data_IF_717392992250
#
_entry.id   IF_717392992250
#
_cell.length_a   1.000
_cell.length_b   1.000
_cell.length_c   1.000
_cell.angle_alpha   90.00
_cell.angle_beta   90.00
_cell.angle_gamma   90.00
#
_symmetry.space_group_name_H-M   'P 1'
#
loop_
_entity.id
_entity.type
_entity.pdbx_description
1 polymer ?
#
# COMPACT_ATOMS: atom_id res chain seq x y z
N UNK A 1 -5.33 -13.49 -9.52
CA UNK A 1 -6.06 -12.98 -8.15
C UNK A 1 -6.88 -11.64 -8.06
N UNK A 2 -8.15 -11.30 -7.77
CA UNK A 2 -8.74 -10.26 -7.09
C UNK A 2 -9.72 -10.54 -6.01
N UNK A 3 -9.64 -9.48 -5.39
CA UNK A 3 -10.85 -9.36 -3.82
C UNK A 3 -10.18 -9.56 -2.49
N UNK A 4 -11.15 -9.65 -2.03
CA UNK A 4 -10.54 -9.83 -0.32
C UNK A 4 -10.67 -11.03 0.28
N UNK A 5 -9.20 -11.92 0.87
CA UNK A 5 -9.17 -13.17 1.22
C UNK A 5 -9.08 -13.05 3.17
N UNK A 6 -9.89 -13.87 3.65
CA UNK A 6 -9.63 -13.86 5.13
C UNK A 6 -9.22 -15.48 5.23
N UNK A 7 -8.86 -15.18 6.51
CA UNK A 7 -7.47 -16.27 6.53
C UNK A 7 -7.27 -16.47 7.93
N UNK A 8 -7.76 -17.76 8.26
CA UNK A 8 -8.08 -18.11 9.48
C UNK A 8 -7.02 -19.11 9.59
N UNK A 9 -5.94 -19.03 10.88
CA UNK A 9 -4.94 -20.47 10.95
C UNK A 9 -4.74 -20.34 12.59
N UNK A 10 -5.47 -22.02 13.19
CA UNK A 10 -5.94 -21.62 14.38
C UNK A 10 -4.98 -23.25 14.88
N UNK A 11 -4.93 -23.38 15.83
CA UNK A 11 -4.02 -24.79 16.49
C UNK A 11 -4.55 -24.65 18.01
N UNK A 12 -4.02 -25.71 19.27
CA UNK A 12 -4.72 -25.93 20.38
C UNK A 12 -4.23 -24.14 20.93
N UNK A 13 -2.80 -23.83 20.86
CA UNK A 13 -2.27 -22.85 21.14
C UNK A 13 -2.37 -21.22 20.71
N UNK A 14 -2.58 -21.20 19.77
CA UNK A 14 -2.91 -20.17 18.87
C UNK A 14 -3.80 -19.81 17.36
N UNK A 15 -4.05 -19.05 17.43
CA UNK A 15 -5.42 -18.19 16.53
C UNK A 15 -5.33 -17.44 16.25
N UNK A 16 -4.92 -16.99 14.59
CA UNK A 16 -4.32 -15.67 13.27
C UNK A 16 -5.76 -15.60 12.54
N UNK A 17 -6.38 -14.38 12.68
CA UNK A 17 -7.61 -14.48 12.16
C UNK A 17 -7.55 -12.77 11.03
N UNK A 18 -7.55 -12.48 9.97
CA UNK A 18 -7.18 -11.79 9.23
C UNK A 18 -7.09 -11.57 7.45
N UNK A 19 -7.50 -10.60 6.81
CA UNK A 19 -7.48 -10.40 5.65
C UNK A 19 -6.38 -9.49 4.92
N UNK A 20 -6.66 -10.49 3.57
CA UNK A 20 -5.35 -9.59 2.87
C UNK A 20 -6.41 -9.45 1.53
N UNK A 21 -6.31 -8.43 0.77
CA UNK A 21 -6.72 -7.02 0.11
C UNK A 21 -6.05 -6.77 -1.29
N UNK A 22 -4.71 -6.91 -1.70
CA UNK A 22 -3.81 -6.92 -2.37
C UNK A 22 -3.06 -8.17 -2.84
N UNK A 23 -2.67 -8.10 -4.13
CA UNK A 23 -1.08 -9.16 -4.17
C UNK A 23 0.07 -9.36 -3.18
N UNK A 24 0.18 -8.24 -2.87
CA UNK A 24 1.47 -8.29 -1.71
C UNK A 24 1.27 -7.54 -0.19
N UNK A 25 1.37 -8.43 0.65
CA UNK A 25 0.70 -7.65 2.03
C UNK A 25 2.12 -8.30 3.23
N UNK A 26 2.93 -7.15 3.66
CA UNK A 26 4.47 -7.37 4.54
C UNK A 26 3.54 -7.29 6.02
N UNK A 27 4.31 -8.09 6.31
CA UNK A 27 4.16 -8.67 8.07
C UNK A 27 5.65 -8.55 8.22
N UNK A 28 5.34 -7.56 9.01
CA UNK A 28 6.56 -7.24 10.12
C UNK A 28 6.36 -6.72 11.37
N UNK A 29 7.77 -6.35 12.53
CA UNK A 29 7.55 -6.22 13.75
C UNK A 29 8.61 -7.42 14.59
N UNK A 30 8.49 -7.48 15.91
CA UNK A 30 10.11 -7.67 16.72
C UNK A 30 10.07 -9.47 16.72
N UNK A 31 11.18 -9.68 16.89
CA UNK A 31 11.17 -11.32 16.98
C UNK A 31 10.35 -12.16 18.18
N UNK A 32 10.05 -13.09 17.80
CA UNK A 32 8.86 -13.58 19.00
C UNK A 32 7.57 -13.15 18.47
N UNK A 33 6.92 -12.35 17.59
CA UNK A 33 5.49 -11.65 17.11
C UNK A 33 4.31 -12.41 16.78
N UNK A 34 5.40 -13.71 16.30
CA UNK A 34 4.58 -15.20 15.78
C UNK A 34 4.52 -14.81 14.73
N UNK A 35 5.10 -14.43 13.71
CA UNK A 35 5.29 -14.46 12.10
C UNK A 35 5.68 -16.01 11.67
N UNK A 36 7.13 -15.81 12.47
CA UNK A 36 7.45 -17.48 11.89
C UNK A 36 6.45 -18.55 12.52
N UNK A 37 5.72 -18.69 13.71
CA UNK A 37 4.54 -19.34 13.98
C UNK A 37 3.38 -19.54 12.92
N UNK A 38 3.23 -18.47 12.15
CA UNK A 38 2.20 -18.68 11.53
C UNK A 38 2.30 -19.51 9.99
N UNK A 39 3.87 -18.80 9.41
CA UNK A 39 4.48 -20.11 8.27
C UNK A 39 4.49 -21.42 8.84
N UNK A 40 5.03 -21.66 10.09
CA UNK A 40 5.07 -23.27 10.12
C UNK A 40 3.71 -23.71 10.34
N UNK A 41 2.57 -23.01 11.08
CA UNK A 41 1.27 -24.21 11.11
C UNK A 41 0.63 -23.86 9.77
N UNK A 42 1.00 -23.03 8.32
CA UNK A 42 0.24 -23.07 7.75
C UNK A 42 0.94 -24.29 6.29
N UNK A 43 2.41 -24.98 6.75
CA UNK A 43 3.10 -25.68 6.82
C UNK A 43 2.95 -26.89 6.98
N UNK A 44 2.33 -26.96 8.14
CA UNK A 44 2.01 -27.96 9.24
C UNK A 44 0.64 -28.88 8.48
N UNK A 45 -0.03 -27.79 8.07
CA UNK A 45 -1.25 -28.32 7.69
C UNK A 45 -1.35 -28.61 6.32
N UNK A 46 -0.29 -28.22 5.82
CA UNK A 46 -0.34 -28.92 3.77
C UNK A 46 0.43 -29.82 4.11
N UNK A 47 1.25 -30.06 4.93
CA UNK A 47 1.83 -31.58 4.61
C UNK A 47 1.00 -32.82 5.45
N UNK A 48 0.07 -32.36 6.26
CA UNK A 48 -0.37 -33.87 7.71
C UNK A 48 -1.91 -33.24 7.24
N UNK A 49 -2.61 -31.86 6.83
CA UNK A 49 -4.06 -31.98 6.69
C UNK A 49 -4.50 -31.81 8.17
N UNK A 50 -5.44 -32.29 8.68
CA UNK A 50 -6.44 -32.08 9.74
C UNK A 50 -4.73 -33.25 11.17
N UNK A 51 -4.40 -34.35 10.39
CA UNK A 51 -3.55 -35.03 11.26
C UNK A 51 -2.42 -33.33 12.18
N UNK A 52 -1.88 -32.41 11.93
CA UNK A 52 -1.01 -31.70 12.24
C UNK A 52 -1.86 -30.56 13.44
N UNK A 53 -3.27 -31.38 13.78
CA UNK A 53 -4.01 -30.34 15.02
C UNK A 53 -3.85 -28.88 14.41
N UNK A 54 -3.66 -28.75 13.51
CA UNK A 54 -3.71 -27.20 12.78
C UNK A 54 -5.03 -27.01 11.62
N UNK A 55 -6.00 -25.95 12.15
CA UNK A 55 -6.98 -25.98 10.78
C UNK A 55 -6.70 -24.66 10.15
N UNK A 56 -6.45 -24.68 9.28
CA UNK A 56 -6.66 -23.59 8.02
C UNK A 56 -7.72 -23.65 7.22
N UNK A 57 -8.75 -22.43 7.32
CA UNK A 57 -9.61 -21.91 6.36
C UNK A 57 -9.62 -20.24 5.87
N UNK A 58 -9.35 -20.61 4.59
CA UNK A 58 -9.51 -19.85 3.70
C UNK A 58 -10.47 -20.09 1.89
N UNK A 59 -10.70 -19.13 1.67
CA UNK A 59 -11.44 -19.25 0.03
C UNK A 59 -10.56 -19.82 -1.30
N UNK A 60 -9.29 -19.31 -1.09
CA UNK A 60 -8.14 -19.76 -1.78
C UNK A 60 -7.00 -20.57 -0.87
N UNK A 61 -6.25 -21.44 -1.86
CA UNK A 61 -5.38 -22.04 -0.93
C UNK A 61 -3.89 -21.52 -0.61
N UNK A 62 -3.80 -21.59 1.00
CA UNK A 62 -2.32 -21.21 1.68
C UNK A 62 -1.19 -21.89 1.58
N UNK A 63 -0.12 -21.33 0.69
CA UNK A 63 0.70 -22.44 0.78
C UNK A 63 2.18 -21.34 0.84
N UNK A 64 3.18 -22.42 2.23
CA UNK A 64 4.43 -21.87 2.21
C UNK A 64 5.55 -22.04 0.95
N UNK A 65 6.56 -20.75 0.39
CA UNK A 65 7.78 -20.98 -0.57
C UNK A 65 8.90 -20.70 0.56
N UNK A 66 9.51 -22.19 0.77
CA UNK A 66 10.45 -22.91 1.36
C UNK A 66 11.69 -23.03 0.89
N UNK A 67 11.74 -23.22 -0.30
CA UNK A 67 12.93 -23.80 -1.20
C UNK A 67 13.47 -23.11 -2.30
N UNK A 68 14.61 -23.23 -3.19
CA UNK A 68 15.23 -22.30 -4.19
C UNK A 68 14.58 -22.60 -5.26
N UNK A 69 13.76 -23.69 -5.42
CA UNK A 69 12.90 -23.56 -6.40
C UNK A 69 11.45 -22.43 -6.77
N UNK A 70 11.81 -21.32 -5.80
CA UNK A 70 10.64 -20.43 -6.10
C UNK A 70 10.21 -20.42 -7.17
N UNK A 71 10.65 -19.84 -8.50
CA UNK A 71 10.70 -19.75 -10.09
C UNK A 71 9.34 -20.72 -10.37
N UNK A 72 9.81 -21.78 -10.39
CA UNK A 72 8.92 -23.00 -10.53
C UNK A 72 7.25 -23.09 -9.56
N UNK A 73 7.78 -22.97 -8.47
CA UNK A 73 6.78 -23.25 -7.88
C UNK A 73 5.42 -22.18 -8.01
N UNK A 74 5.91 -20.84 -8.26
CA UNK A 74 5.08 -19.76 -8.33
C UNK A 74 4.64 -20.04 -9.80
N UNK A 75 5.41 -20.20 -10.44
CA UNK A 75 4.66 -20.69 -12.34
C UNK A 75 3.84 -22.01 -12.41
N UNK A 76 4.14 -22.83 -11.42
CA UNK A 76 3.18 -23.76 -12.16
C UNK A 76 1.88 -24.26 -11.17
N UNK A 77 2.12 -23.29 -9.86
CA UNK A 77 0.74 -22.84 -9.04
C UNK A 77 -0.39 -22.43 -9.48
N UNK A 78 -1.94 -23.08 -9.20
CA UNK A 78 -2.93 -22.18 -9.65
C UNK A 78 -3.06 -21.38 -8.60
N UNK A 79 -4.00 -20.10 -8.93
CA UNK A 79 -4.16 -18.89 -7.86
C UNK A 79 -4.11 -19.09 -6.43
N UNK A 80 -3.27 -18.62 -5.47
CA UNK A 80 -3.08 -19.04 -4.18
C UNK A 80 -2.69 -17.70 -2.96
N UNK A 81 -2.69 -17.89 -2.65
CA UNK A 81 -2.01 -17.39 -1.21
C UNK A 81 -0.45 -17.82 -0.84
N UNK A 82 0.71 -16.95 -1.45
CA UNK A 82 1.95 -17.42 -0.85
C UNK A 82 1.96 -17.12 0.22
N UNK A 83 3.01 -17.61 0.99
CA UNK A 83 3.23 -17.23 2.76
C UNK A 83 5.05 -17.35 2.66
N UNK A 84 5.82 -16.73 3.10
CA UNK A 84 7.27 -16.28 2.79
C UNK A 84 7.63 -15.90 3.87
N UNK A 85 8.81 -16.54 5.02
CA UNK A 85 9.25 -16.36 6.01
C UNK A 85 10.75 -14.98 5.41
N UNK A 86 11.61 -14.49 6.50
CA UNK A 86 12.42 -13.40 6.34
C UNK A 86 13.89 -14.33 6.12
N UNK A 87 14.68 -14.15 5.66
CA UNK A 87 15.71 -15.00 5.45
C UNK A 87 15.65 -15.30 4.27
N UNK A 88 14.98 -15.21 3.59
CA UNK A 88 15.23 -15.94 1.77
C UNK A 88 15.81 -14.65 1.25
N UNK A 89 17.32 -14.87 0.60
CA UNK A 89 17.83 -14.17 -0.21
C UNK A 89 16.98 -14.02 -1.73
N UNK A 90 16.36 -14.93 -2.02
CA UNK A 90 16.02 -14.47 -3.66
C UNK A 90 14.53 -13.41 -3.24
N UNK A 91 14.14 -12.68 -1.66
CA UNK A 91 13.01 -11.65 -1.89
C UNK A 91 13.68 -10.74 -2.62
N UNK A 92 14.82 -10.10 -2.20
CA UNK A 92 15.39 -9.31 -2.37
C UNK A 92 16.35 -8.59 -4.49
N UNK A 93 15.78 -9.91 -4.92
CA UNK A 93 15.90 -10.29 -6.61
C UNK A 93 15.48 -9.46 -7.58
N UNK A 94 15.51 -8.77 -8.69
CA UNK A 94 14.83 -8.37 -9.76
C UNK A 94 14.13 -9.49 -10.02
N UNK A 95 14.42 -10.78 -9.95
CA UNK A 95 13.72 -12.29 -10.49
C UNK A 95 12.42 -12.48 -9.94
N UNK A 96 12.65 -12.16 -8.40
CA UNK A 96 11.25 -12.53 -7.64
C UNK A 96 10.53 -11.37 -7.74
N UNK A 97 10.77 -10.17 -7.84
CA UNK A 97 9.79 -9.06 -8.25
C UNK A 97 8.97 -9.26 -8.99
N UNK A 98 9.57 -10.17 -10.50
CA UNK A 98 9.21 -10.07 -11.67
C UNK A 98 8.43 -11.26 -11.38
N UNK A 99 8.57 -12.16 -11.10
CA UNK A 99 7.54 -13.15 -11.02
C UNK A 99 6.40 -12.94 -10.35
N UNK A 100 6.20 -12.02 -8.81
CA UNK A 100 5.58 -11.88 -8.20
C UNK A 100 4.27 -10.53 -9.36
N UNK A 101 5.30 -9.50 -10.01
CA UNK A 101 4.04 -8.69 -10.74
C UNK A 101 3.85 -9.42 -11.79
N UNK A 102 4.03 -10.82 -12.55
CA UNK A 102 3.60 -11.36 -13.53
C UNK A 102 2.33 -12.74 -13.33
N UNK A 103 2.34 -12.72 -11.64
CA UNK A 103 1.87 -13.70 -11.23
C UNK A 103 -0.02 -13.64 -11.06
N UNK A 104 -0.52 -14.30 -10.69
CA UNK A 104 -2.17 -14.07 -10.12
C UNK A 104 -2.05 -14.62 -8.71
N UNK A 105 -1.16 -14.46 -7.88
CA UNK A 105 -1.23 -15.18 -6.99
C UNK A 105 -1.13 -13.64 -5.53
N UNK A 106 -1.53 -13.93 -4.61
CA UNK A 106 -1.17 -13.17 -3.12
C UNK A 106 0.15 -13.70 -2.65
N UNK A 107 0.98 -12.65 -2.05
CA UNK A 107 2.25 -12.81 -1.32
C UNK A 107 1.97 -12.05 0.30
N UNK A 108 2.46 -13.12 0.84
CA UNK A 108 2.62 -12.26 2.47
C UNK A 108 3.42 -12.61 2.78
N UNK A 109 4.46 -12.05 3.12
CA UNK A 109 5.93 -11.40 3.22
C UNK A 109 6.19 -11.30 4.79
N UNK A 110 6.78 -12.23 5.34
CA UNK A 110 6.79 -11.94 6.38
C UNK A 110 8.99 -11.39 6.62
N UNK A 111 8.95 -10.00 6.73
CA UNK A 111 10.31 -9.27 6.65
C UNK A 111 10.41 -8.31 7.58
N UNK A 112 11.61 -7.82 8.10
CA UNK A 112 11.81 -6.57 8.44
C UNK A 112 12.34 -5.59 8.01
N UNK A 113 13.11 -6.31 6.75
CA UNK A 113 13.91 -5.43 5.33
C UNK A 113 13.02 -5.22 4.58
N UNK A 114 13.22 -3.81 3.87
CA UNK A 114 12.60 -3.22 3.04
C UNK A 114 13.06 -4.18 1.64
N UNK A 115 11.64 -3.86 1.13
CA UNK A 115 12.02 -4.84 -0.83
C UNK A 115 11.64 -3.94 -1.78
N UNK A 116 12.56 -3.16 -2.30
CA UNK A 116 12.42 -2.38 -2.87
C UNK A 116 11.91 -2.49 -4.53
N UNK A 117 11.96 -3.41 -4.66
CA UNK A 117 11.94 -3.90 -6.06
C UNK A 117 10.63 -4.06 -5.82
N UNK A 118 9.50 -4.22 -4.62
CA UNK A 118 8.31 -4.74 -4.82
C UNK A 118 7.53 -3.68 -4.79
N UNK A 119 6.13 -3.67 -5.63
CA UNK A 119 5.41 -2.06 -5.55
C UNK A 119 4.24 -2.30 -4.36
N UNK A 120 4.71 -2.68 -3.42
CA UNK A 120 3.36 -2.89 -2.46
C UNK A 120 2.93 -1.61 -1.66
N UNK A 121 1.66 -1.35 -0.91
CA UNK A 121 1.22 -0.34 -0.80
C UNK A 121 1.83 -0.09 0.72
N UNK A 122 1.82 1.40 1.59
CA UNK A 122 1.87 1.29 2.89
C UNK A 122 0.83 0.82 4.04
N UNK A 123 -0.46 0.96 3.24
CA UNK A 123 -1.54 0.33 3.68
C UNK A 123 -1.51 -1.06 4.13
N UNK A 124 -0.67 -1.94 3.00
CA UNK A 124 -0.50 -3.62 3.58
C UNK A 124 0.99 -3.98 4.14
N UNK A 125 1.38 -2.68 5.10
CA UNK A 125 2.14 -3.36 5.97
C UNK A 125 2.01 -3.36 6.98
N UNK A 126 1.75 -4.65 7.75
CA UNK A 126 1.17 -4.75 9.34
C UNK A 126 2.00 -5.29 10.18
N UNK A 127 1.97 -4.86 11.54
CA UNK A 127 2.52 -5.93 12.65
C UNK A 127 1.64 -7.03 13.46
N UNK A 128 2.54 -7.77 14.09
CA UNK A 128 1.31 -8.89 14.70
C UNK A 128 1.34 -7.59 16.01
N UNK A 129 0.23 -8.18 16.68
CA UNK A 129 0.09 -7.58 18.73
C UNK A 129 -1.07 -8.99 18.81
N UNK A 130 -0.45 -9.55 20.04
CA UNK A 130 -1.63 -10.33 20.51
C UNK A 130 -2.97 -9.97 21.39
N UNK A 131 -3.95 -10.16 20.83
CA UNK A 131 -4.62 -9.49 21.44
C UNK A 131 -5.49 -10.31 22.53
N UNK A 132 -4.96 -10.19 23.79
CA UNK A 132 -5.26 -11.28 24.71
C UNK A 132 -5.15 -12.76 24.96
N UNK A 133 -5.72 -13.11 25.96
CA UNK A 133 -6.23 -14.75 26.56
C UNK A 133 -7.85 -14.76 26.58
N UNK A 134 -8.18 -15.54 25.90
CA UNK A 134 -9.77 -15.77 26.74
C UNK A 134 -9.10 -16.30 28.44
N UNK A 135 -9.89 -15.97 29.15
CA UNK A 135 -9.94 -16.86 30.37
C UNK A 135 -10.63 -17.97 30.71
N UNK A 136 -11.68 -18.02 29.54
CA UNK A 136 -11.56 -19.92 29.73
C UNK A 136 -10.54 -20.62 28.47
N UNK A 137 -9.98 -19.93 27.84
CA UNK A 137 -9.35 -20.32 26.97
C UNK A 137 -7.75 -20.44 26.76
N UNK A 138 -6.82 -21.57 27.04
CA UNK A 138 -5.81 -21.77 26.99
C UNK A 138 -5.29 -21.04 25.58
N UNK A 139 -5.30 -20.23 24.59
CA UNK A 139 -5.21 -19.47 23.66
C UNK A 139 -4.82 -18.73 22.95
N UNK A 140 -3.72 -18.38 22.47
CA UNK A 140 -3.69 -16.40 22.18
C UNK A 140 -3.58 -16.19 20.70
N UNK A 141 -4.18 -15.25 21.01
CA UNK A 141 -5.02 -14.71 19.89
C UNK A 141 -4.06 -13.59 19.12
N UNK A 142 -3.53 -13.79 17.75
CA UNK A 142 -2.71 -13.01 16.82
C UNK A 142 -3.88 -11.67 16.19
N UNK A 143 -3.84 -10.66 16.09
CA UNK A 143 -4.13 -9.95 14.59
C UNK A 143 -3.04 -8.95 14.14
N UNK A 144 -3.76 -8.82 12.94
CA UNK A 144 -2.33 -7.87 12.46
C UNK A 144 -3.29 -6.43 12.78
N UNK A 145 -2.41 -5.64 12.58
CA UNK A 145 -2.67 -4.14 12.68
C UNK A 145 -1.77 -3.03 11.58
N UNK A 146 -2.24 -2.36 11.01
CA UNK A 146 -1.81 -1.16 9.91
C UNK A 146 -0.52 -0.66 10.87
N UNK A 147 0.79 -0.55 10.40
CA UNK A 147 1.63 -0.17 10.93
C UNK A 147 1.71 1.56 10.30
N UNK A 148 1.42 1.91 9.40
CA UNK A 148 1.70 3.77 8.72
C UNK A 148 0.32 3.68 8.13
N UNK A 149 -0.70 3.33 8.25
CA UNK A 149 -1.74 3.25 8.09
C UNK A 149 -2.50 5.16 8.42
N UNK A 150 -1.85 5.25 9.80
CA UNK A 150 -2.79 6.29 10.75
C UNK A 150 -1.57 7.05 10.89
N UNK A 151 -0.30 7.41 10.37
CA UNK A 151 0.55 8.34 10.15
C UNK A 151 0.07 10.05 11.05
N UNK A 152 -0.98 10.07 9.35
CA UNK A 152 -1.32 11.45 9.79
C UNK A 152 -3.30 11.47 9.66
N UNK A 153 -3.82 10.35 10.02
CA UNK A 153 -4.86 10.05 10.59
C UNK A 153 -5.79 11.08 11.49
N UNK A 154 -6.47 11.97 11.61
CA UNK A 154 -7.42 12.25 12.68
C UNK A 154 -6.10 13.89 12.83
N UNK A 155 -5.03 14.15 12.43
CA UNK A 155 -4.33 15.56 12.30
C UNK A 155 -4.64 16.40 11.10
N UNK A 156 -4.99 17.65 11.60
CA UNK A 156 -4.93 18.94 10.84
C UNK A 156 -3.62 19.29 10.48
N UNK A 157 -3.38 19.62 8.93
CA UNK A 157 -2.00 20.06 9.01
C UNK A 157 -1.80 21.13 7.81
N UNK A 158 -1.33 22.09 8.83
CA UNK A 158 -1.27 23.68 7.68
C UNK A 158 0.28 23.23 7.23
N UNK A 159 0.38 23.44 5.74
CA UNK A 159 2.20 22.84 5.25
C UNK A 159 2.78 24.60 4.85
N UNK A 160 3.82 24.95 4.90
CA UNK A 160 4.75 25.80 5.07
C UNK A 160 5.34 25.50 3.73
N UNK A 161 5.73 23.72 3.63
CA UNK A 161 6.80 23.18 2.38
C UNK A 161 6.02 22.22 2.22
N UNK A 162 6.02 21.91 0.57
CA UNK A 162 5.16 20.43 -0.06
C UNK A 162 6.77 19.72 -0.55
N UNK A 163 6.42 18.78 -0.69
CA UNK A 163 7.68 18.28 -1.35
C UNK A 163 6.38 17.14 -1.96
N UNK A 164 6.57 16.90 -3.47
CA UNK A 164 5.84 15.56 -4.17
C UNK A 164 6.45 14.38 -4.17
N UNK A 165 5.99 13.27 -4.39
CA UNK A 165 6.81 11.52 -5.00
C UNK A 165 6.86 12.19 -6.68
N UNK A 166 5.78 12.71 -7.07
CA UNK A 166 5.49 12.61 -8.71
C UNK A 166 5.83 13.61 -9.01
N UNK A 167 6.47 14.05 -10.88
CA UNK A 167 7.13 14.95 -11.24
C UNK A 167 6.29 15.30 -12.57
N UNK A 168 4.95 14.61 -12.34
CA UNK A 168 4.25 14.96 -13.72
C UNK A 168 3.08 15.53 -13.05
N UNK A 169 2.10 14.55 -12.93
CA UNK A 169 0.20 15.39 -13.32
C UNK A 169 0.25 15.94 -11.52
N UNK A 170 0.18 14.93 -10.74
CA UNK A 170 0.13 15.03 -9.45
C UNK A 170 1.29 16.51 -8.89
N UNK A 171 2.33 16.24 -9.26
CA UNK A 171 2.91 17.27 -8.97
C UNK A 171 2.63 18.78 -10.04
N UNK A 172 2.00 18.53 -10.68
CA UNK A 172 1.37 19.83 -11.56
C UNK A 172 0.39 20.58 -10.64
N UNK A 173 -0.79 19.48 -10.29
CA UNK A 173 -1.79 19.94 -9.32
C UNK A 173 -1.32 20.37 -8.28
N UNK A 174 -0.63 19.60 -7.59
CA UNK A 174 0.03 20.23 -6.15
C UNK A 174 0.76 21.43 -6.11
N UNK A 175 1.36 21.93 -6.99
CA UNK A 175 2.79 22.99 -7.39
C UNK A 175 1.32 24.07 -7.72
N UNK A 176 0.30 23.44 -8.00
CA UNK A 176 -0.61 24.61 -8.86
C UNK A 176 -1.79 25.21 -7.25
N UNK A 177 -1.38 24.40 -6.84
CA UNK A 177 -1.94 24.96 -5.38
C UNK A 177 -1.87 25.12 -4.36
N UNK A 178 -0.37 25.13 -4.25
CA UNK A 178 0.89 25.14 -3.21
C UNK A 178 0.87 26.61 -3.50
N UNK A 179 0.96 27.02 -4.94
CA UNK A 179 1.32 28.59 -5.34
C UNK A 179 0.34 29.60 -5.15
N UNK A 180 -0.84 29.05 -5.13
CA UNK A 180 -2.21 29.72 -4.69
C UNK A 180 -2.01 30.52 -3.29
N UNK A 181 -1.27 29.67 -2.60
CA UNK A 181 -1.11 29.67 -1.17
C UNK A 181 0.47 30.41 -0.91
N UNK A 182 1.24 30.82 -1.97
CA UNK A 182 2.60 31.62 -1.93
C UNK A 182 3.15 30.26 -1.05
N UNK A 183 3.05 28.84 -0.99
CA UNK A 183 3.74 27.75 -0.14
C UNK A 183 4.52 27.12 -1.21
N UNK A 184 6.52 26.87 -0.68
CA UNK A 184 7.10 26.93 -1.89
C UNK A 184 6.41 25.00 -1.98
N UNK A 185 6.39 24.35 -3.20
CA UNK A 185 6.16 22.85 -3.45
C UNK A 185 7.27 22.50 -4.60
N UNK A 186 8.47 21.22 -4.05
CA UNK A 186 9.29 20.90 -5.17
C UNK A 186 8.81 19.41 -5.11
N UNK A 187 9.15 18.67 -6.40
CA UNK A 187 9.09 17.06 -6.20
C UNK A 187 10.19 16.51 -6.22
N UNK A 188 10.57 15.51 -5.65
CA UNK A 188 11.55 14.38 -5.33
C UNK A 188 12.13 13.38 -6.77
N UNK A 189 11.03 13.65 -7.51
CA UNK A 189 10.93 12.71 -8.62
C UNK A 189 11.33 11.35 -8.76
N UNK A 190 10.30 10.73 -7.91
CA UNK A 190 10.53 9.32 -7.61
C UNK A 190 10.41 9.23 -6.01
N UNK A 191 9.60 8.15 -5.40
CA UNK A 191 9.82 7.54 -4.00
C UNK A 191 11.47 7.46 -3.27
N UNK A 192 12.32 6.58 -4.09
CA UNK A 192 13.61 6.88 -3.29
C UNK A 192 14.25 7.81 -3.02
N UNK A 193 13.82 9.26 -3.91
CA UNK A 193 14.62 10.71 -3.39
C UNK A 193 13.81 10.97 -2.35
N UNK A 194 12.86 10.72 -1.55
CA UNK A 194 11.99 11.56 -0.48
C UNK A 194 13.39 11.86 0.66
N UNK A 195 13.41 10.51 1.05
CA UNK A 195 14.59 11.14 1.96
C UNK A 195 15.66 11.84 1.91
N UNK A 196 16.25 11.83 0.87
CA UNK A 196 17.26 12.58 0.48
C UNK A 196 17.12 14.41 0.27
N UNK A 197 16.06 14.21 -0.12
CA UNK A 197 15.17 15.37 -0.36
C UNK A 197 14.86 16.25 0.91
N UNK A 198 14.55 15.32 2.10
CA UNK A 198 14.13 15.76 3.38
C UNK A 198 15.57 16.02 4.29
N UNK A 199 16.74 15.07 3.86
CA UNK A 199 17.46 15.44 4.56
C UNK A 199 18.92 16.74 4.01
N UNK A 200 18.62 17.22 2.99
CA UNK A 200 19.34 17.63 2.06
C UNK A 200 18.53 19.51 3.09
N UNK A 201 17.60 19.84 3.43
CA UNK A 201 16.73 20.35 4.33
C UNK A 201 17.06 20.84 5.45
N UNK A 202 18.36 21.55 5.77
CA UNK A 202 18.91 21.94 7.08
C UNK A 202 18.06 22.28 7.92
N UNK A 203 16.87 22.98 7.56
CA UNK A 203 15.66 23.98 8.29
C UNK A 203 15.23 23.22 9.27
N UNK A 204 15.18 23.29 10.61
CA UNK A 204 14.25 22.21 10.71
C UNK A 204 12.79 22.89 11.79
N UNK A 205 12.54 23.89 10.90
CA UNK A 205 10.84 24.81 11.29
C UNK A 205 10.36 24.86 10.49
N UNK A 206 10.44 24.18 9.35
CA UNK A 206 9.15 24.22 7.82
C UNK A 206 8.56 23.09 8.57
N UNK A 207 6.97 23.18 8.55
CA UNK A 207 6.14 21.98 8.49
C UNK A 207 5.99 21.76 6.93
N UNK A 208 6.41 20.61 7.28
CA UNK A 208 7.53 20.08 5.93
C UNK A 208 5.76 19.00 5.63
N UNK A 209 5.13 19.29 4.65
CA UNK A 209 3.96 18.05 4.22
C UNK A 209 4.72 17.55 3.05
N UNK A 210 4.89 16.27 2.67
CA UNK A 210 5.31 14.86 1.67
C UNK A 210 4.00 14.43 1.38
N UNK A 211 3.83 14.35 -0.08
CA UNK A 211 3.07 13.60 -0.28
C UNK A 211 3.13 12.79 -1.19
N UNK A 212 2.68 11.44 -0.95
CA UNK A 212 3.30 10.01 -2.11
C UNK A 212 1.94 9.45 -2.32
N UNK A 213 2.54 8.54 -3.39
CA UNK A 213 1.58 7.36 -3.88
C UNK A 213 1.75 6.19 -2.98
N UNK A 214 0.58 6.29 -1.82
CA UNK A 214 0.73 5.13 -0.82
C UNK A 214 0.47 3.61 -1.56
N UNK A 215 -0.20 3.63 -3.00
CA UNK A 215 -0.20 2.38 -3.18
C UNK A 215 0.83 1.79 -3.85
N UNK A 216 1.90 2.23 -3.93
CA UNK A 216 3.83 1.99 -3.82
C UNK A 216 4.90 2.45 -3.18
N UNK A 217 4.30 2.72 -2.06
CA UNK A 217 5.45 3.64 -1.37
C UNK A 217 5.52 2.66 -0.09
N UNK A 218 5.44 1.48 0.00
CA UNK A 218 5.64 0.62 1.03
C UNK A 218 6.97 0.55 1.34
N UNK A 219 8.27 0.35 0.37
CA UNK A 219 9.41 0.27 0.92
C UNK A 219 9.98 1.12 1.60
N UNK A 220 9.95 2.65 1.27
CA UNK A 220 10.36 3.83 1.87
C UNK A 220 9.74 4.68 2.71
N UNK A 221 8.52 3.87 3.12
CA UNK A 221 7.62 4.27 4.30
C UNK A 221 7.87 4.17 5.99
N UNK A 222 8.97 3.55 6.12
CA UNK A 222 9.64 3.31 7.75
C UNK A 222 10.69 4.26 7.82
N UNK A 223 11.56 5.04 6.54
CA UNK A 223 12.69 5.57 6.93
C UNK A 223 11.98 6.83 6.61
N UNK A 224 10.90 7.76 6.00
CA UNK A 224 10.28 8.64 6.03
C UNK A 224 9.10 8.64 7.03
N UNK A 225 8.86 7.75 7.39
CA UNK A 225 7.69 7.90 8.52
C UNK A 225 8.85 8.06 10.24
N UNK A 226 10.13 7.32 9.73
CA UNK A 226 10.61 8.08 11.02
C UNK A 226 11.55 9.10 10.92
N UNK A 227 11.73 9.63 9.76
CA UNK A 227 12.39 11.13 9.70
C UNK A 227 11.43 12.00 9.87
N UNK A 228 9.35 12.15 9.67
CA UNK A 228 9.37 12.90 9.80
C UNK A 228 8.52 12.94 11.72
N UNK A 229 8.57 11.87 12.24
CA UNK A 229 8.65 11.54 13.56
C UNK A 229 9.40 12.30 14.28
N UNK A 230 11.14 11.74 13.58
CA UNK A 230 12.15 12.60 14.00
C UNK A 230 12.15 14.28 14.26
N UNK A 231 11.89 14.88 13.17
CA UNK A 231 11.91 16.08 12.66
C UNK A 231 10.92 16.68 12.86
N UNK A 232 9.89 16.37 12.78
CA UNK A 232 8.81 17.22 13.01
C UNK A 232 8.59 16.87 10.81
N UNK A 233 6.88 16.97 11.00
CA UNK A 233 6.23 16.86 9.29
C UNK A 233 5.13 16.44 9.13
N UNK A 234 4.20 16.32 8.29
CA UNK A 234 3.48 15.35 8.11
C UNK A 234 3.59 14.63 6.73
N UNK A 235 3.32 12.93 6.19
CA UNK A 235 2.67 12.51 5.11
C UNK A 235 1.39 12.03 4.58
N UNK A 236 0.98 12.97 3.57
CA UNK A 236 -0.32 12.53 2.99
C UNK A 236 -0.05 11.84 1.99
N UNK A 237 -0.53 10.51 1.76
CA UNK A 237 -0.03 9.20 1.55
C UNK A 237 -1.32 8.64 0.70
N UNK A 238 -2.97 9.13 -0.46
CA UNK A 238 -3.30 8.71 -0.78
C UNK A 238 -3.06 7.25 -1.66
N UNK A 239 -4.13 6.95 -2.06
CA UNK A 239 -3.31 5.51 -3.37
C UNK A 239 -2.85 5.56 -3.99
N UNK A 240 -3.25 6.68 -4.93
CA UNK A 240 -2.86 7.44 -5.98
C UNK A 240 -3.14 9.33 -6.39
N UNK A 241 -2.65 9.76 -6.84
CA UNK A 241 -3.10 11.16 -7.60
C UNK A 241 -4.42 10.93 -8.27
N UNK A 242 -4.51 10.09 -9.80
CA UNK A 242 -5.37 9.37 -10.08
C UNK A 242 -6.66 9.01 -9.29
N UNK A 243 -6.68 8.42 -8.35
CA UNK A 243 -7.70 7.88 -7.35
C UNK A 243 -8.08 8.84 -6.75
N UNK A 244 -7.71 10.06 -6.22
CA UNK A 244 -7.80 11.17 -5.69
C UNK A 244 -9.03 11.97 -6.90
N UNK A 245 -8.55 12.05 -7.83
CA UNK A 245 -9.14 12.80 -8.93
C UNK A 245 -10.95 12.05 -8.69
N UNK A 246 -10.73 10.75 -9.52
CA UNK A 246 -11.96 9.89 -9.64
C UNK A 246 -12.44 9.79 -7.91
N UNK A 247 -11.90 9.72 -7.02
CA UNK A 247 -12.70 9.78 -5.56
C UNK A 247 -13.47 11.44 -5.42
N UNK A 248 -13.06 12.88 -6.21
CA UNK A 248 -13.30 13.95 -5.87
C UNK A 248 -14.71 13.90 -7.12
N UNK A 249 -14.77 12.74 -8.03
CA UNK A 249 -15.92 12.99 -8.55
C UNK A 249 -16.30 13.93 -9.79
N UNK A 250 -15.23 14.75 -10.00
CA UNK A 250 -14.75 16.05 -10.83
C UNK A 250 -15.63 15.74 -12.70
N UNK A 251 -15.14 14.68 -12.88
CA UNK A 251 -15.57 14.38 -14.32
C UNK A 251 -16.96 14.26 -14.90
N UNK A 252 -17.49 15.37 -15.39
CA UNK A 252 -18.83 15.08 -15.81
C UNK A 252 -19.52 14.05 -16.23
N UNK A 253 -20.12 13.44 -15.70
CA UNK A 253 -20.97 12.29 -15.86
C UNK A 253 -20.55 10.92 -15.89
N UNK A 254 -19.85 10.77 -14.87
CA UNK A 254 -18.99 9.95 -14.43
C UNK A 254 -19.18 9.23 -13.43
N UNK A 255 -19.01 8.03 -12.96
CA UNK A 255 -19.50 8.06 -11.26
C UNK A 255 -18.81 6.43 -10.76
N UNK A 256 -17.55 6.60 -10.03
CA UNK A 256 -16.87 5.13 -9.97
C UNK A 256 -17.28 4.67 -8.68
N UNK A 257 -18.11 5.19 -7.38
CA UNK A 257 -18.98 4.83 -6.32
C UNK A 257 -18.58 3.72 -5.68
N UNK A 258 -18.93 2.54 -6.53
CA UNK A 258 -18.63 1.05 -6.58
C UNK A 258 -17.36 0.57 -7.11
N UNK A 259 -16.47 1.44 -7.42
CA UNK A 259 -15.48 0.25 -7.96
C UNK A 259 -14.69 1.70 -6.62
N UNK A 260 -14.61 2.61 -6.12
CA UNK A 260 -13.64 3.58 -4.91
C UNK A 260 -14.29 2.50 -4.21
N UNK A 261 -15.18 2.27 -3.76
CA UNK A 261 -15.71 1.57 -1.97
C UNK A 261 -14.75 0.36 -2.36
N UNK A 262 -14.94 -0.49 -3.27
CA UNK A 262 -14.45 -2.08 -2.80
C UNK A 262 -13.49 -2.06 -4.14
N UNK A 263 -12.03 -1.75 -4.42
CA UNK A 263 -11.45 -1.43 -5.32
C UNK A 263 -10.82 -3.13 -5.74
N UNK A 264 -10.45 -4.12 -4.45
CA UNK A 264 -9.79 -5.06 -4.65
C UNK A 264 -10.78 -5.72 -4.73
N UNK A 265 -12.03 -5.64 -5.73
CA UNK A 265 -13.30 -6.42 -6.24
C UNK A 265 -12.87 -6.36 -7.84
N UNK A 266 -12.28 -5.75 -8.12
CA UNK A 266 -12.07 -4.73 -10.07
C UNK A 266 -10.68 -5.20 -10.09
N UNK A 267 -9.81 -4.94 -9.40
CA UNK A 267 -8.17 -4.99 -9.66
C UNK A 267 -7.87 -6.43 -9.46
N UNK A 268 -7.01 -6.54 -10.75
CA UNK A 268 -6.52 -7.95 -10.83
C UNK A 268 -4.93 -8.05 -10.97
N UNK A 269 -4.63 -8.83 -9.88
CA UNK A 269 -3.34 -8.89 -9.50
C UNK A 269 -2.32 -9.06 -11.08
N UNK A 270 -2.29 -9.75 -11.38
CA UNK A 270 -1.82 -10.30 -12.98
C UNK A 270 -2.04 -9.20 -13.70
N UNK A 271 -3.17 -8.08 -14.18
CA UNK A 271 -2.91 -6.95 -14.93
C UNK A 271 -2.60 -5.79 -14.16
N UNK A 272 -2.47 -5.41 -13.32
CA UNK A 272 -1.97 -4.05 -12.52
C UNK A 272 -0.93 -4.50 -11.23
N UNK A 273 0.03 -4.32 -11.27
CA UNK A 273 1.09 -4.27 -10.28
C UNK A 273 0.89 -3.64 -9.20
N UNK A 274 0.16 -2.18 -9.21
CA UNK A 274 -0.06 -1.92 -8.51
C UNK A 274 -1.72 -1.07 -7.93
N UNK A 275 -2.09 -0.39 -7.52
CA UNK A 275 -3.68 0.09 -7.76
C UNK A 275 -3.83 1.40 -8.48
N UNK A 276 -2.36 2.04 -8.50
CA UNK A 276 -1.92 3.47 -9.27
C UNK A 276 -2.18 3.14 -10.63
N UNK A 277 -1.59 1.67 -10.79
CA UNK A 277 -1.84 1.75 -12.64
C UNK A 277 -3.05 1.38 -12.99
N UNK A 278 -4.23 0.88 -11.97
CA UNK A 278 -5.33 0.66 -12.31
C UNK A 278 -6.07 2.25 -12.70
N UNK A 279 -5.87 2.47 -11.28
CA UNK A 279 -6.56 4.12 -11.52
C UNK A 279 -6.24 4.94 -12.39
N UNK A 280 -5.00 5.12 -12.44
CA UNK A 280 -4.54 5.99 -13.86
C UNK A 280 -5.11 5.35 -15.26
N UNK A 281 -5.17 3.73 -15.53
CA UNK A 281 -6.07 2.77 -16.52
C UNK A 281 -7.38 3.56 -17.01
N UNK A 282 -7.78 3.32 -15.47
CA UNK A 282 -9.49 3.77 -15.84
C UNK A 282 -9.84 5.08 -15.50
N UNK A 283 -9.04 5.85 -15.56
CA UNK A 283 -9.28 7.71 -15.71
C UNK A 283 -8.76 8.03 -17.37
N UNK A 284 -7.77 7.20 -17.52
CA UNK A 284 -7.66 7.88 -18.79
C UNK A 284 -8.64 7.09 -19.51
N UNK A 285 -8.97 6.05 -19.92
CA UNK A 285 -10.18 5.14 -20.48
C UNK A 285 -11.46 5.86 -20.44
N UNK A 286 -11.69 6.50 -19.36
CA UNK A 286 -13.36 7.21 -18.92
C UNK A 286 -12.71 8.97 -19.62
N UNK A 287 -11.94 9.12 -19.95
CA UNK A 287 -11.51 10.74 -20.04
C UNK A 287 -11.40 11.07 -21.53
N UNK A 288 -10.22 9.46 -22.41
CA UNK A 288 -9.77 9.99 -23.49
C UNK A 288 -10.32 10.03 -24.98
N UNK A 289 -11.79 10.21 -24.33
CA UNK A 289 -12.88 10.71 -25.67
C UNK A 289 -13.08 11.95 -25.46
N UNK A 290 -13.11 12.75 -24.09
CA UNK A 290 -13.18 14.22 -23.84
C UNK A 290 -12.01 14.78 -24.35
N UNK A 291 -12.32 16.28 -25.14
CA UNK A 291 -10.84 17.23 -25.25
C UNK A 291 -10.62 18.14 -24.33
N UNK A 292 -11.76 18.20 -23.32
CA UNK A 292 -11.12 19.07 -22.23
C UNK A 292 -10.38 18.23 -20.89
N UNK A 293 -11.27 16.75 -20.61
CA UNK A 293 -11.15 16.06 -19.43
C UNK A 293 -9.90 15.20 -19.62
N UNK A 294 -9.61 14.86 -20.98
CA UNK A 294 -8.60 13.87 -21.59
C UNK A 294 -7.18 13.58 -20.57
N UNK A 295 -7.47 12.78 -19.69
CA UNK A 295 -6.49 12.79 -18.85
C UNK A 295 -4.71 12.05 -19.67
N UNK A 296 -4.23 12.57 -18.84
CA UNK A 296 -2.28 12.71 -19.37
C UNK A 296 -1.80 12.59 -18.06
N UNK A 297 -1.13 11.14 -17.98
CA UNK A 297 -0.33 11.31 -16.74
C UNK A 297 1.04 12.11 -16.81
N UNK A 298 1.35 12.79 -18.16
CA UNK A 298 2.48 13.48 -18.27
C UNK A 298 2.50 14.94 -17.87
N UNK A 299 1.31 14.92 -17.91
CA UNK A 299 1.08 16.78 -18.08
C UNK A 299 -0.40 16.73 -18.00
N UNK A 300 -0.79 17.61 -16.16
CA UNK A 300 -2.00 17.48 -16.06
C UNK A 300 -2.96 18.48 -17.13
N UNK A 301 -3.76 18.25 -17.68
CA UNK A 301 -5.06 19.01 -18.51
C UNK A 301 -5.22 20.18 -17.47
N UNK A 302 -5.55 21.52 -18.11
CA UNK A 302 -5.74 22.87 -17.26
C UNK A 302 -7.06 22.69 -17.01
N UNK A 303 -8.44 22.05 -17.09
CA UNK A 303 -9.65 21.80 -16.66
C UNK A 303 -9.66 21.29 -15.01
N UNK A 304 -8.43 20.43 -14.98
CA UNK A 304 -8.11 19.96 -13.51
C UNK A 304 -7.54 21.11 -12.71
N UNK A 305 -7.12 21.84 -12.88
CA UNK A 305 -6.61 23.27 -12.45
C UNK A 305 -7.51 24.44 -12.19
N UNK A 306 -8.97 24.09 -12.59
CA UNK A 306 -10.13 24.89 -12.15
C UNK A 306 -10.52 25.21 -10.52
N UNK A 307 -11.28 26.10 -10.17
CA UNK A 307 -11.10 26.23 -8.73
C UNK A 307 -12.32 25.13 -8.32
N UNK A 308 -13.51 24.82 -9.10
CA UNK A 308 -14.08 23.75 -8.84
C UNK A 308 -13.45 22.48 -8.41
N UNK A 309 -12.09 22.09 -9.78
CA UNK A 309 -11.83 21.12 -9.03
C UNK A 309 -10.75 20.95 -8.25
N UNK A 310 -9.98 22.14 -7.48
CA UNK A 310 -9.79 22.25 -6.86
C UNK A 310 -10.24 22.44 -5.51
N UNK A 311 -11.37 22.72 -5.13
CA UNK A 311 -12.10 22.76 -4.32
C UNK A 311 -12.58 21.59 -3.60
N UNK A 312 -12.85 20.69 -4.68
CA UNK A 312 -13.34 19.09 -4.88
C UNK A 312 -11.88 18.22 -4.59
N UNK A 313 -10.75 18.34 -4.87
CA UNK A 313 -9.57 17.84 -4.33
C UNK A 313 -9.25 18.23 -3.18
N UNK A 314 -9.28 19.52 -2.69
CA UNK A 314 -9.50 19.58 -1.11
C UNK A 314 -10.04 18.76 -0.13
N UNK A 315 -11.81 18.35 -0.58
CA UNK A 315 -12.32 17.81 0.41
C UNK A 315 -11.59 16.26 0.53
N UNK A 316 -11.28 15.71 -0.68
CA UNK A 316 -10.52 14.49 -0.60
C UNK A 316 -9.61 14.71 0.40
N UNK A 317 -8.86 15.67 0.56
CA UNK A 317 -7.47 15.83 1.13
C UNK A 317 -8.18 16.62 2.17
N UNK A 318 -8.86 16.35 2.96
CA UNK A 318 -9.67 16.73 4.46
C UNK A 318 -8.47 16.46 5.57
N UNK A 319 -7.67 16.22 5.79
CA UNK A 319 -6.16 16.31 6.92
C UNK A 319 -5.55 17.21 6.59
N UNK A 320 -5.28 18.11 5.26
CA UNK A 320 -4.92 19.18 4.64
C UNK A 320 -5.07 20.62 4.75
N UNK A 321 -4.83 21.57 5.62
CA UNK A 321 -5.49 23.04 5.62
C UNK A 321 -4.25 23.89 4.85
N UNK A 322 -4.77 23.87 3.51
CA UNK A 322 -4.64 24.91 2.44
C UNK A 322 -4.64 26.72 2.72
N UNK A 323 -4.18 27.08 3.77
CA UNK A 323 -4.93 27.87 4.26
C UNK A 323 -3.74 28.99 3.44
#
# INVERSE_FOLDING_TARGET
>A
MKGSHRIIVESRKVKYDFTVKRNITILTGDSGSGKTVLMELIRDYRRYGADSGVQVSCDCECRTIENEDWERTIQEASPCIFFIDEGKRFLYTKNFARAVQQSEHYFVIATREKLPMLPYSMNEIYGFRKSGKFHEAKQTYNEIYRIYGDFTEGQKVTPEFVITEDSNSGYDFFKSLADKKEIPCISAKGKSNIISTLQERKKAEDRILVIVDGAAFGAEAKDVVTYLKTYGGALYAPESFEWMILTAGVIPGKSQKEILAEPENYIESAKFVSWERFFTDLLITETQNDPVWAYSKKKLPSAYLSAKVMTAMQKVMDSIEWE
#
